data_IF_858732738659
#
_entry.id   IF_858732738659
#
_cell.length_a   1.000
_cell.length_b   1.000
_cell.length_c   1.000
_cell.angle_alpha   90.00
_cell.angle_beta   90.00
_cell.angle_gamma   90.00
#
_symmetry.space_group_name_H-M   'P 1'
#
loop_
_entity.id
_entity.type
_entity.pdbx_description
1 polymer ?
#
# COMPACT_ATOMS: atom_id res chain seq x y z
N UNK A 1 -11.72 21.29 -13.79
CA UNK A 1 -11.53 19.97 -13.51
C UNK A 1 -10.70 19.11 -14.58
N UNK A 2 -10.25 19.63 -15.82
CA UNK A 2 -9.54 18.48 -16.56
C UNK A 2 -7.98 18.71 -15.95
N UNK A 3 -7.71 19.64 -15.49
CA UNK A 3 -6.05 19.33 -14.74
C UNK A 3 -6.61 18.38 -13.59
N UNK A 4 -7.14 18.38 -12.59
CA UNK A 4 -7.48 17.07 -11.69
C UNK A 4 -8.00 15.57 -12.21
N UNK A 5 -8.44 15.99 -13.34
CA UNK A 5 -8.00 14.18 -14.27
C UNK A 5 -7.26 14.08 -14.54
N UNK A 6 -6.40 14.96 -14.77
CA UNK A 6 -4.86 14.91 -15.49
C UNK A 6 -3.68 14.46 -14.27
N UNK A 7 -4.18 15.00 -13.12
CA UNK A 7 -2.99 14.79 -12.26
C UNK A 7 -3.74 13.56 -11.72
N UNK A 8 -4.81 13.16 -11.76
CA UNK A 8 -5.07 11.91 -10.87
C UNK A 8 -4.90 10.85 -11.80
N UNK A 9 -4.81 10.81 -13.19
CA UNK A 9 -4.66 9.73 -13.70
C UNK A 9 -3.30 9.48 -14.02
N UNK A 10 -2.28 10.16 -13.84
CA UNK A 10 -0.63 10.66 -13.31
C UNK A 10 -0.60 9.49 -12.37
N UNK A 11 -1.20 10.50 -11.09
CA UNK A 11 -0.98 9.40 -10.19
C UNK A 11 -1.39 7.83 -10.04
N UNK A 12 -2.46 7.81 -10.86
CA UNK A 12 -3.03 6.44 -10.83
C UNK A 12 -1.95 5.51 -11.41
N UNK A 13 -0.85 6.03 -12.90
CA UNK A 13 -0.09 4.77 -12.85
C UNK A 13 1.07 4.66 -12.29
N UNK A 14 1.55 5.93 -11.69
CA UNK A 14 2.46 6.22 -10.48
C UNK A 14 2.24 5.13 -9.59
N UNK A 15 1.20 5.29 -9.12
CA UNK A 15 1.08 4.43 -7.70
C UNK A 15 0.67 2.42 -8.33
N UNK A 16 0.00 2.70 -9.29
CA UNK A 16 0.28 1.15 -10.11
C UNK A 16 1.82 0.47 -10.48
N UNK A 17 2.43 0.96 -10.89
CA UNK A 17 3.80 0.96 -11.52
C UNK A 17 4.57 -0.13 -10.02
N UNK A 18 4.31 1.16 -8.99
CA UNK A 18 5.02 1.62 -8.02
C UNK A 18 4.23 0.01 -7.23
N UNK A 19 2.86 -0.14 -6.53
CA UNK A 19 2.42 -1.50 -6.43
C UNK A 19 3.19 -2.58 -7.07
N UNK A 20 3.06 -2.85 -8.25
CA UNK A 20 3.50 -3.93 -8.60
C UNK A 20 4.87 -4.17 -8.47
N UNK A 21 5.91 -3.16 -8.56
CA UNK A 21 7.37 -3.00 -7.90
C UNK A 21 7.32 -3.68 -7.13
N UNK A 22 6.50 -3.35 -5.74
CA UNK A 22 6.58 -4.13 -4.04
C UNK A 22 6.16 -5.72 -4.09
N UNK A 23 4.88 -5.90 -5.37
CA UNK A 23 4.54 -7.04 -5.18
C UNK A 23 5.75 -7.83 -6.10
N UNK A 24 6.50 -7.90 -7.27
CA UNK A 24 7.29 -8.30 -7.81
C UNK A 24 8.45 -8.82 -7.30
N UNK A 25 8.77 -7.65 -5.96
CA UNK A 25 9.93 -7.70 -5.24
C UNK A 25 9.46 -8.69 -3.99
N UNK A 26 8.52 -8.78 -3.56
CA UNK A 26 7.80 -9.28 -2.26
C UNK A 26 8.00 -11.12 -3.06
N UNK A 27 7.57 -11.18 -3.80
CA UNK A 27 7.42 -12.66 -4.81
C UNK A 27 8.63 -12.94 -5.09
N UNK A 28 9.40 -12.34 -5.55
CA UNK A 28 10.97 -12.73 -5.64
C UNK A 28 11.86 -13.55 -4.33
N UNK A 29 11.26 -12.08 -3.41
CA UNK A 29 12.65 -12.24 -2.01
C UNK A 29 11.77 -13.83 -1.74
N UNK A 30 10.39 -13.69 -1.22
CA UNK A 30 9.91 -15.14 -1.37
C UNK A 30 10.45 -16.43 -1.82
N UNK A 31 10.54 -16.37 -3.27
CA UNK A 31 11.39 -17.24 -3.96
C UNK A 31 12.73 -17.81 -3.10
N UNK A 32 13.42 -16.63 -3.39
CA UNK A 32 14.91 -16.62 -3.13
C UNK A 32 14.68 -17.22 -2.09
N UNK A 33 14.16 -16.34 -0.79
CA UNK A 33 14.61 -17.10 0.83
C UNK A 33 14.24 -18.81 0.75
N UNK A 34 12.67 -18.94 -0.14
CA UNK A 34 12.75 -20.49 0.02
C UNK A 34 12.66 -21.18 -0.34
N UNK A 35 13.78 -20.95 -0.94
CA UNK A 35 14.55 -21.95 -2.02
C UNK A 35 16.10 -21.76 -1.90
N UNK A 36 16.67 -20.29 -1.29
CA UNK A 36 18.19 -20.52 -1.37
C UNK A 36 18.66 -20.57 -2.74
N UNK A 37 17.83 -19.72 -3.78
CA UNK A 37 18.21 -19.05 -4.95
C UNK A 37 18.59 -17.70 -4.66
N UNK A 38 19.80 -17.03 -5.24
CA UNK A 38 20.28 -16.10 -5.32
C UNK A 38 20.41 -15.34 -4.20
N UNK A 39 20.46 -16.15 -3.20
CA UNK A 39 20.77 -15.52 -1.52
C UNK A 39 22.73 -16.18 -1.74
N UNK A 40 23.28 -15.13 -0.60
CA UNK A 40 23.99 -15.06 -0.26
C UNK A 40 24.30 -14.21 1.44
N UNK A 41 24.74 -15.53 2.08
CA UNK A 41 25.06 -14.38 3.63
C UNK A 41 26.15 -14.02 3.64
N UNK A 42 26.44 -12.99 4.50
CA UNK A 42 27.66 -12.21 4.91
C UNK A 42 27.60 -12.03 6.13
N UNK A 43 28.73 -10.89 6.67
CA UNK A 43 28.93 -9.88 7.59
C UNK A 43 29.09 -11.10 9.06
N UNK A 44 29.57 -12.74 8.43
CA UNK A 44 29.22 -13.56 9.43
C UNK A 44 28.45 -14.10 9.89
N UNK A 45 26.71 -14.12 9.13
CA UNK A 45 25.85 -15.18 8.79
C UNK A 45 24.86 -14.29 9.73
N UNK A 46 24.96 -13.04 9.61
CA UNK A 46 24.44 -11.84 10.26
C UNK A 46 23.27 -11.55 9.51
N UNK A 47 23.67 -11.37 8.37
CA UNK A 47 22.97 -10.69 6.99
C UNK A 47 22.14 -11.55 5.53
N UNK A 48 21.62 -11.48 4.91
CA UNK A 48 21.61 -11.76 3.65
C UNK A 48 21.64 -11.15 2.67
N UNK A 49 22.23 -11.22 1.59
CA UNK A 49 21.65 -10.95 0.10
C UNK A 49 21.05 -11.53 -0.66
N UNK A 50 20.01 -10.43 -1.20
CA UNK A 50 19.14 -10.98 -1.99
C UNK A 50 20.29 -10.59 -3.30
N UNK A 51 20.59 -11.22 -3.94
CA UNK A 51 20.89 -10.89 -5.15
C UNK A 51 20.09 -10.40 -6.74
N UNK A 52 20.89 -9.79 -8.16
CA UNK A 52 19.96 -10.29 -9.23
C UNK A 52 20.35 -11.26 -9.64
N UNK A 53 18.96 -11.59 -10.47
CA UNK A 53 18.62 -13.34 -10.17
C UNK A 53 20.02 -13.39 -11.55
N UNK A 54 20.45 -14.50 -11.47
CA UNK A 54 21.90 -15.32 -12.26
C UNK A 54 23.31 -14.29 -11.69
N UNK A 55 23.20 -13.76 -10.85
CA UNK A 55 24.03 -13.19 -10.80
C UNK A 55 24.51 -12.55 -9.16
N UNK A 56 25.53 -12.21 -8.63
CA UNK A 56 26.38 -12.19 -7.52
C UNK A 56 26.09 -10.45 -6.93
N UNK A 57 25.39 -9.98 -7.86
CA UNK A 57 25.47 -8.22 -7.63
C UNK A 57 24.26 -8.21 -6.69
N UNK A 58 24.30 -7.88 -5.41
CA UNK A 58 23.57 -7.52 -4.23
C UNK A 58 22.58 -6.66 -4.69
N UNK A 59 20.93 -6.97 -4.51
CA UNK A 59 19.75 -6.20 -4.86
C UNK A 59 19.31 -5.47 -3.94
N UNK A 60 18.76 -6.69 -2.50
CA UNK A 60 18.32 -6.15 -1.30
C UNK A 60 19.55 -6.67 0.02
N UNK A 61 19.48 -6.18 0.70
CA UNK A 61 20.36 -6.41 2.21
C UNK A 61 19.20 -6.32 3.08
N UNK A 62 19.12 -7.57 3.71
CA UNK A 62 18.19 -7.94 4.92
C UNK A 62 19.03 -8.84 6.00
N UNK A 63 18.62 -8.41 7.68
CA UNK A 63 19.19 -9.55 8.77
C UNK A 63 18.62 -10.80 8.59
N UNK A 64 19.63 -11.56 8.73
CA UNK A 64 19.31 -12.97 8.78
C UNK A 64 18.42 -13.92 10.07
N UNK A 65 17.74 -13.10 10.11
CA UNK A 65 16.53 -13.55 11.56
C UNK A 65 15.58 -13.39 10.76
N UNK A 66 14.39 -14.91 11.36
CA UNK A 66 12.76 -14.09 11.33
C UNK A 66 12.12 -13.66 11.35
N UNK A 67 12.18 -12.83 13.16
CA UNK A 67 11.29 -12.01 13.01
C UNK A 67 11.53 -10.39 12.06
N UNK A 68 12.87 -10.20 11.59
CA UNK A 68 12.91 -9.07 10.94
C UNK A 68 12.40 -9.28 9.64
N UNK A 69 12.53 -10.57 8.89
CA UNK A 69 12.24 -10.69 7.85
C UNK A 69 10.43 -10.74 7.66
N UNK A 70 9.73 -11.05 8.92
CA UNK A 70 8.58 -11.05 8.83
C UNK A 70 8.26 -9.81 8.90
N UNK A 71 8.25 -9.13 9.93
CA UNK A 71 8.15 -7.77 10.46
C UNK A 71 8.75 -6.96 9.97
N UNK A 72 9.87 -6.66 9.34
CA UNK A 72 10.75 -5.70 9.20
C UNK A 72 10.56 -5.50 7.38
N UNK A 73 10.48 -6.81 6.81
CA UNK A 73 10.89 -6.72 5.79
C UNK A 73 9.99 -7.17 4.53
N UNK A 74 9.25 -8.38 5.05
CA UNK A 74 7.42 -9.06 4.37
C UNK A 74 6.72 -8.05 4.64
N UNK A 75 6.33 -7.27 6.04
CA UNK A 75 5.07 -7.03 6.38
C UNK A 75 4.78 -5.24 5.51
N UNK A 76 5.99 -4.76 5.29
CA UNK A 76 6.66 -3.38 4.76
C UNK A 76 6.29 -3.30 3.42
N UNK A 77 6.78 -4.62 2.74
CA UNK A 77 6.59 -4.87 1.66
C UNK A 77 5.34 -4.89 0.67
N UNK A 78 4.71 -5.89 1.94
CA UNK A 78 3.35 -6.13 1.45
C UNK A 78 2.05 -5.09 1.78
N UNK A 79 2.61 -4.40 2.89
CA UNK A 79 1.71 -3.43 3.26
C UNK A 79 1.74 -2.03 2.44
N UNK A 80 2.83 -1.75 1.91
CA UNK A 80 3.29 -0.59 0.73
C UNK A 80 2.83 -0.96 -0.45
N UNK A 81 2.73 -2.24 -1.15
CA UNK A 81 1.85 -2.54 -2.15
C UNK A 81 0.72 -2.81 -2.19
N UNK A 82 0.27 -3.23 -1.16
CA UNK A 82 -1.59 -3.11 -0.58
C UNK A 82 -1.74 -1.25 -0.69
N UNK A 83 -1.05 -0.88 0.08
CA UNK A 83 -1.12 0.50 0.00
C UNK A 83 -1.26 1.56 -1.20
N UNK A 84 -0.27 1.48 -2.18
CA UNK A 84 0.16 2.24 -3.45
C UNK A 84 -1.35 1.15 -4.40
N UNK A 85 -1.71 -0.05 -4.34
CA UNK A 85 -2.70 -0.58 -5.31
C UNK A 85 -3.93 0.27 -5.09
N UNK A 86 -4.12 0.34 -3.52
CA UNK A 86 -5.32 1.11 -2.88
C UNK A 86 -5.92 2.30 -3.34
N UNK A 87 -4.40 3.15 -3.29
CA UNK A 87 -4.24 4.74 -3.65
C UNK A 87 -4.21 4.94 -5.62
N UNK A 88 -4.01 4.16 -6.11
CA UNK A 88 -4.05 3.82 -7.38
C UNK A 88 -5.58 3.98 -7.51
N UNK A 89 -6.67 2.91 -7.05
CA UNK A 89 -7.94 2.82 -7.26
C UNK A 89 -8.55 4.01 -7.26
N UNK A 90 -8.37 4.44 -5.95
CA UNK A 90 -9.04 5.89 -5.56
C UNK A 90 -8.49 7.22 -6.35
N UNK A 91 -7.60 7.24 -6.84
CA UNK A 91 -6.98 7.68 -7.92
C UNK A 91 -7.45 7.82 -8.99
N UNK A 92 -8.49 6.77 -9.42
CA UNK A 92 -8.89 5.84 -10.58
C UNK A 92 -10.40 6.83 -10.59
N UNK A 93 -10.97 6.56 -9.43
CA UNK A 93 -12.30 7.81 -9.18
C UNK A 93 -12.49 8.88 -9.78
N UNK A 94 -11.38 10.00 -9.98
CA UNK A 94 -11.36 10.98 -10.14
C UNK A 94 -11.38 11.65 -11.54
N UNK A 95 -10.91 10.19 -12.51
CA UNK A 95 -11.03 10.78 -13.80
C UNK A 95 -12.27 9.83 -14.34
N UNK A 96 -13.04 9.49 -13.87
CA UNK A 96 -14.04 8.57 -14.36
C UNK A 96 -15.21 9.45 -14.73
N UNK A 97 -16.23 8.95 -15.84
CA UNK A 97 -17.01 10.02 -16.81
C UNK A 97 -18.12 10.42 -15.73
N UNK A 98 -18.80 9.52 -14.53
CA UNK A 98 -19.32 9.33 -13.20
C UNK A 98 -18.41 9.03 -12.11
N UNK A 99 -18.60 10.67 -11.30
CA UNK A 99 -17.85 10.15 -10.12
C UNK A 99 -19.20 9.75 -8.94
N UNK A 100 -19.96 10.03 -8.62
CA UNK A 100 -20.79 9.31 -7.71
C UNK A 100 -21.57 7.92 -8.21
N UNK A 101 -20.97 6.76 -8.09
CA UNK A 101 -21.51 5.80 -8.44
C UNK A 101 -21.19 4.89 -7.01
N UNK A 102 -21.66 3.83 -6.73
CA UNK A 102 -21.47 3.04 -5.38
C UNK A 102 -20.40 1.80 -5.87
N UNK A 103 -19.70 1.94 -7.36
CA UNK A 103 -18.20 1.55 -7.02
C UNK A 103 -17.34 2.24 -6.71
N UNK A 104 -17.48 3.74 -6.61
CA UNK A 104 -16.46 4.73 -6.13
C UNK A 104 -16.55 5.29 -4.89
N UNK A 105 -17.58 4.92 -3.93
CA UNK A 105 -17.61 4.73 -2.87
C UNK A 105 -16.88 3.56 -2.21
N UNK A 106 -17.17 2.51 -2.72
CA UNK A 106 -16.64 1.26 -2.40
C UNK A 106 -14.70 1.24 -2.41
N UNK A 107 -14.76 1.93 -3.23
CA UNK A 107 -12.68 1.98 -3.09
C UNK A 107 -12.57 2.53 -2.36
N UNK A 108 -13.05 4.32 -2.41
CA UNK A 108 -13.04 5.18 -1.06
C UNK A 108 -13.19 4.34 -0.10
N UNK A 109 -13.84 3.67 0.31
CA UNK A 109 -14.02 2.76 1.88
C UNK A 109 -13.27 1.61 1.58
N UNK A 110 -12.57 1.10 1.06
CA UNK A 110 -11.44 -0.08 1.03
C UNK A 110 -10.25 0.65 1.57
N UNK A 111 -10.11 2.11 0.88
CA UNK A 111 -8.97 3.28 1.51
C UNK A 111 -9.02 3.51 2.50
N UNK A 112 -10.10 4.09 3.36
CA UNK A 112 -10.40 4.71 4.14
C UNK A 112 -10.34 3.86 5.09
N UNK A 113 -10.46 2.58 5.43
CA UNK A 113 -10.49 1.08 6.08
C UNK A 113 -9.05 0.57 6.43
N UNK A 114 -8.39 0.28 5.47
CA UNK A 114 -6.77 0.36 5.52
C UNK A 114 -6.26 1.00 6.04
N UNK A 115 -6.23 2.18 5.71
CA UNK A 115 -5.55 3.34 6.44
C UNK A 115 -6.03 3.61 7.82
N UNK A 116 -7.02 3.51 8.67
CA UNK A 116 -7.39 3.63 9.83
C UNK A 116 -6.87 2.21 10.82
N UNK A 117 -7.83 1.11 9.98
CA UNK A 117 -7.49 -0.43 10.83
C UNK A 117 -6.20 -1.34 10.35
N UNK A 118 -5.35 -0.59 9.34
CA UNK A 118 -4.33 -1.80 9.51
C UNK A 118 -3.32 -1.14 9.88
N UNK A 119 -2.48 -0.02 9.63
CA UNK A 119 -1.25 0.17 9.99
C UNK A 119 -0.89 0.23 11.01
N UNK A 120 -2.13 0.61 12.08
CA UNK A 120 -1.61 0.50 13.88
C UNK A 120 -1.38 -0.47 14.57
N UNK A 121 -2.72 -1.57 13.63
CA UNK A 121 -2.76 -3.43 14.31
C UNK A 121 -0.98 -4.04 14.17
N UNK A 122 -1.07 -3.53 12.73
CA UNK A 122 0.54 -4.16 12.13
C UNK A 122 1.56 -4.01 12.63
N UNK A 123 1.67 -2.83 13.46
CA UNK A 123 3.22 -1.86 13.91
C UNK A 123 3.05 -2.23 15.38
N UNK A 124 2.18 -2.37 16.16
CA UNK A 124 1.87 -3.05 17.69
C UNK A 124 2.07 -4.48 17.58
N UNK A 125 1.38 -5.05 16.73
CA UNK A 125 2.04 -6.66 16.78
C UNK A 125 3.63 -6.38 15.97
N UNK A 126 3.97 -5.77 15.22
CA UNK A 126 5.46 -6.34 15.27
C UNK A 126 6.60 -5.43 16.40
N UNK A 127 6.11 -4.80 17.05
CA UNK A 127 6.60 -4.10 18.05
C UNK A 127 6.97 -5.18 19.41
N UNK A 128 6.64 -6.41 19.28
CA UNK A 128 6.30 -7.64 20.46
C UNK A 128 7.83 -8.34 19.65
N UNK A 129 8.19 -7.98 18.74
CA UNK A 129 9.20 -9.29 18.06
C UNK A 129 10.40 -8.22 17.49
N UNK A 130 10.27 -6.94 17.20
CA UNK A 130 11.24 -6.27 16.44
C UNK A 130 11.03 -4.59 17.32
N UNK A 131 12.11 -4.54 17.56
CA UNK A 131 12.32 -2.76 17.73
C UNK A 131 12.05 -1.87 16.31
N UNK A 132 10.82 -0.91 17.09
CA UNK A 132 9.95 -0.23 16.16
C UNK A 132 10.49 1.30 16.04
N UNK A 133 11.06 1.58 14.93
CA UNK A 133 11.39 3.54 15.28
C UNK A 133 10.60 4.01 15.75
N UNK A 134 11.18 5.33 15.90
CA UNK A 134 10.07 6.58 16.12
C UNK A 134 9.08 6.90 14.98
N UNK A 135 10.06 6.94 14.13
CA UNK A 135 9.44 7.75 12.48
C UNK A 135 8.41 6.66 12.06
N UNK A 136 8.10 5.57 12.54
CA UNK A 136 6.98 4.25 11.57
C UNK A 136 5.93 5.08 12.55
N UNK A 137 5.76 5.50 13.82
CA UNK A 137 5.00 5.79 14.82
C UNK A 137 4.47 7.20 14.29
N UNK A 138 5.29 7.84 13.50
CA UNK A 138 4.99 9.22 12.46
C UNK A 138 4.11 8.63 11.59
N UNK A 139 4.66 7.20 10.81
CA UNK A 139 3.84 6.98 9.32
C UNK A 139 2.57 6.28 9.63
N UNK A 140 2.26 5.88 11.06
CA UNK A 140 0.94 4.79 11.04
C UNK A 140 0.06 6.30 11.23
N UNK A 141 0.61 7.21 12.12
CA UNK A 141 -0.34 8.51 12.37
C UNK A 141 -0.60 9.17 11.08
N UNK A 142 0.21 9.22 10.06
CA UNK A 142 -0.08 9.83 8.72
C UNK A 142 -1.24 8.91 7.76
N UNK A 143 -0.91 7.82 7.82
CA UNK A 143 -1.78 7.08 7.41
C UNK A 143 -3.37 6.57 7.76
N UNK A 144 -3.39 7.10 9.41
CA UNK A 144 -4.84 7.51 10.57
C UNK A 144 -5.05 8.93 9.61
N UNK A 145 -4.81 10.14 9.36
CA UNK A 145 -5.44 11.37 8.98
C UNK A 145 -5.79 10.93 7.72
N UNK A 146 -4.94 10.37 6.47
CA UNK A 146 -5.18 10.28 5.11
C UNK A 146 -6.24 9.41 5.10
N UNK A 147 -6.70 8.26 5.93
CA UNK A 147 -7.72 7.72 6.44
C UNK A 147 -9.25 8.42 6.88
N UNK A 148 -8.93 9.24 7.62
CA UNK A 148 -10.18 10.10 8.16
C UNK A 148 -10.78 11.13 6.94
N UNK A 149 -9.27 11.47 6.34
CA UNK A 149 -10.00 12.69 4.99
C UNK A 149 -10.41 12.09 3.73
N UNK A 150 -10.39 10.34 3.74
CA UNK A 150 -10.89 9.83 2.84
C UNK A 150 -11.86 9.05 3.10
N UNK A 151 -12.69 9.27 4.38
CA UNK A 151 -13.75 8.81 5.31
C UNK A 151 -14.42 9.80 4.72
N UNK A 152 -14.19 11.15 4.99
CA UNK A 152 -15.54 12.30 5.01
C UNK A 152 -15.25 11.87 3.46
N UNK A 153 -14.37 11.77 2.47
CA UNK A 153 -14.71 11.80 0.80
C UNK A 153 -15.77 10.83 0.27
N UNK A 154 -15.85 9.22 0.87
CA UNK A 154 -16.51 8.39 1.36
C UNK A 154 -18.00 8.73 1.50
N UNK A 155 -18.05 9.58 2.26
CA UNK A 155 -19.53 10.14 2.92
C UNK A 155 -20.14 11.31 1.90
N UNK A 156 -19.32 12.13 1.67
CA UNK A 156 -19.75 13.28 0.31
C UNK A 156 -20.04 12.70 -0.54
N UNK A 157 -19.47 11.23 -1.56
CA UNK A 157 -19.60 10.33 -2.65
C UNK A 157 -20.82 9.64 -2.39
N UNK A 158 -20.95 9.53 -1.14
CA UNK A 158 -22.52 8.45 -0.70
C UNK A 158 -23.54 9.68 -0.58
N UNK A 159 -23.54 10.80 -0.40
CA UNK A 159 -24.74 11.89 -0.17
C UNK A 159 -24.75 12.15 -1.58
N UNK A 160 -23.37 12.18 -2.85
CA UNK A 160 -23.99 12.75 -3.90
C UNK A 160 -24.97 11.96 -4.48
N UNK A 161 -24.57 10.80 -4.27
CA UNK A 161 -25.16 9.67 -5.09
C UNK A 161 -26.61 9.35 -4.43
N UNK A 162 -26.78 9.55 -3.75
CA UNK A 162 -28.21 9.69 -2.76
C UNK A 162 -28.76 11.10 -4.00
N UNK A 163 -28.51 12.29 -3.57
CA UNK A 163 -29.23 12.98 -3.94
C UNK A 163 -29.55 13.35 -5.85
N UNK A 164 -28.24 12.57 -6.51
CA UNK A 164 -28.83 11.80 -7.75
C UNK A 164 -29.74 11.24 -8.02
N UNK A 165 -29.94 10.40 -6.95
CA UNK A 165 -30.88 9.70 -7.15
C UNK A 165 -32.07 10.29 -6.96
N UNK A 166 -32.72 10.56 -6.11
CA UNK A 166 -33.99 11.46 -5.70
C UNK A 166 -34.22 12.88 -6.72
N UNK A 167 -33.13 13.67 -7.47
CA UNK A 167 -33.45 14.12 -8.54
C UNK A 167 -34.41 13.83 -9.70
N UNK A 168 -33.03 12.25 -9.92
CA UNK A 168 -33.91 11.47 -11.40
C UNK A 168 -34.92 10.75 -11.17
N UNK A 169 -35.90 10.98 -9.78
CA UNK A 169 -36.95 10.21 -8.98
C UNK A 169 -38.06 11.21 -9.43
N UNK A 170 -37.16 12.76 -9.64
CA UNK A 170 -38.60 13.36 -9.56
C UNK A 170 -38.75 14.11 -11.35
N UNK A 171 -38.14 13.51 -12.43
CA UNK A 171 -38.67 13.90 -13.21
C UNK A 171 -39.27 13.07 -14.21
#
# INVERSE_FOLDING_TARGET
>A
MNQTKIISRILYYICSVVSAGYFIITIYSVFCLATGFAVTPYGGGKYLHINFPFTEKPFLNIDDNYPYIIFCFFAVLLSYGIFFWVSALVFRVFFQKKLFTANNIRLLTIFYRYNIFIPLPLVIVASFFVEVESIIWGLVFIHFMLGIFCLFLANIFKQGLHLQNEQDLFI
#
